data_IF_330409971437
#
_entry.id   IF_330409971437
#
_cell.length_a   1.000
_cell.length_b   1.000
_cell.length_c   1.000
_cell.angle_alpha   90.00
_cell.angle_beta   90.00
_cell.angle_gamma   90.00
#
_symmetry.space_group_name_H-M   'P 1'
#
loop_
_entity.id
_entity.type
_entity.pdbx_description
1 polymer ?
#
# COMPACT_ATOMS: atom_id res chain seq x y z
N UNK A 1 -2.26 7.54 -16.99
CA UNK A 1 -2.25 6.02 -16.41
C UNK A 1 -3.72 5.57 -15.10
N UNK A 2 -3.02 6.51 -14.12
CA UNK A 2 -4.52 6.65 -13.51
C UNK A 2 -5.68 7.19 -14.13
N UNK A 3 -5.80 7.79 -14.73
CA UNK A 3 -7.27 8.38 -15.23
C UNK A 3 -7.69 6.94 -16.02
N UNK A 4 -7.43 6.16 -16.74
CA UNK A 4 -7.64 5.09 -17.24
C UNK A 4 -8.12 3.90 -16.22
N UNK A 5 -7.69 3.70 -15.43
CA UNK A 5 -7.54 2.83 -14.02
C UNK A 5 -9.11 3.41 -13.50
N UNK A 6 -9.29 4.38 -13.14
CA UNK A 6 -10.26 5.32 -12.46
C UNK A 6 -11.72 5.17 -13.38
N UNK A 7 -11.41 4.88 -14.81
CA UNK A 7 -12.76 4.86 -15.36
C UNK A 7 -12.81 3.01 -15.49
N UNK A 8 -11.98 2.10 -16.16
CA UNK A 8 -12.54 1.45 -15.89
C UNK A 8 -12.22 0.39 -14.55
N UNK A 9 -12.39 0.67 -14.00
CA UNK A 9 -12.34 0.50 -12.14
C UNK A 9 -12.42 1.21 -11.35
N UNK A 10 -13.91 1.84 -11.27
CA UNK A 10 -14.07 3.37 -10.65
C UNK A 10 -14.25 3.03 -9.02
N UNK A 11 -14.29 1.52 -8.73
CA UNK A 11 -14.45 0.74 -7.24
C UNK A 11 -13.46 -0.73 -7.49
N UNK A 12 -12.83 -0.99 -6.41
CA UNK A 12 -12.79 -2.69 -6.64
C UNK A 12 -13.98 -3.35 -5.26
N UNK A 13 -13.44 -4.43 -5.42
CA UNK A 13 -14.15 -5.12 -4.50
C UNK A 13 -13.69 -4.96 -3.03
N UNK A 14 -14.72 -4.77 -2.34
CA UNK A 14 -14.20 -4.71 -0.35
C UNK A 14 -13.41 -5.74 0.09
N UNK A 15 -12.65 -5.98 0.97
CA UNK A 15 -12.21 -6.74 1.24
C UNK A 15 -12.91 -7.52 1.81
N UNK A 16 -12.80 -8.93 2.11
CA UNK A 16 -13.91 -9.42 3.40
C UNK A 16 -15.42 -9.82 3.16
N UNK A 17 -15.69 -9.75 1.71
CA UNK A 17 -16.61 -9.56 1.03
C UNK A 17 -17.21 -10.80 -0.24
N UNK A 18 -16.36 -11.95 -0.54
CA UNK A 18 -16.19 -12.95 -1.13
C UNK A 18 -15.55 -12.56 -2.84
N UNK A 19 -14.60 -11.65 -2.34
CA UNK A 19 -13.58 -11.32 -4.08
C UNK A 19 -12.59 -10.54 -3.28
N UNK A 20 -12.13 -11.09 -1.89
CA UNK A 20 -10.69 -9.77 -1.70
C UNK A 20 -9.15 -10.68 -2.47
N UNK A 21 -9.17 -11.61 -3.67
CA UNK A 21 -8.22 -11.64 -4.62
C UNK A 21 -8.30 -11.78 -5.77
N UNK A 22 -9.63 -11.28 -6.17
CA UNK A 22 -9.69 -10.12 -7.54
C UNK A 22 -9.22 -8.93 -6.94
N UNK A 23 -9.57 -8.25 -6.06
CA UNK A 23 -9.06 -7.11 -5.28
C UNK A 23 -7.78 -6.98 -5.78
N UNK A 24 -7.06 -8.20 -4.77
CA UNK A 24 -5.73 -7.86 -4.95
C UNK A 24 -4.97 -8.31 -6.27
N UNK A 25 -5.47 -9.01 -7.29
CA UNK A 25 -5.04 -9.43 -8.51
C UNK A 25 -4.96 -7.61 -9.05
N UNK A 26 -6.54 -6.98 -9.30
CA UNK A 26 -6.05 -5.40 -9.73
C UNK A 26 -5.18 -4.67 -9.14
N UNK A 27 -5.01 -4.64 -7.45
CA UNK A 27 -4.50 -3.82 -7.35
C UNK A 27 -2.48 -4.42 -7.75
N UNK A 28 -1.96 -5.44 -7.80
CA UNK A 28 -0.65 -6.07 -8.24
C UNK A 28 -0.78 -5.87 -9.78
N UNK A 29 -1.90 -5.80 -10.29
CA UNK A 29 -1.46 -5.18 -12.09
C UNK A 29 -1.57 -3.83 -12.13
N UNK A 30 -2.07 -3.04 -11.17
CA UNK A 30 -1.80 -1.22 -11.33
C UNK A 30 -0.04 -1.25 -11.14
N UNK A 31 -0.18 -2.25 -9.75
CA UNK A 31 1.60 -2.24 -9.53
C UNK A 31 2.61 -2.38 -10.32
N UNK A 32 2.47 -3.19 -10.90
CA UNK A 32 3.24 -4.03 -12.17
C UNK A 32 3.52 -2.85 -13.50
N UNK A 33 2.09 -2.15 -13.28
CA UNK A 33 2.50 -0.85 -14.53
C UNK A 33 3.62 0.17 -13.61
N UNK A 34 2.68 0.59 -12.45
CA UNK A 34 3.51 1.97 -12.31
C UNK A 34 3.38 1.85 -10.64
N UNK A 35 4.08 2.27 -10.17
CA UNK A 35 3.79 2.08 -8.30
C UNK A 35 3.29 3.51 -7.44
N UNK A 36 3.35 4.17 -8.21
CA UNK A 36 3.16 5.82 -8.00
C UNK A 36 2.13 5.93 -8.21
N UNK A 37 1.26 5.10 -8.95
CA UNK A 37 0.13 4.48 -9.82
C UNK A 37 -1.08 4.00 -8.72
N UNK A 38 -0.04 2.67 -8.10
CA UNK A 38 -0.83 2.06 -7.43
C UNK A 38 -0.65 3.06 -6.23
N UNK A 39 0.21 3.39 -5.52
CA UNK A 39 0.22 4.04 -3.81
C UNK A 39 -1.12 5.19 -4.03
N UNK A 40 -1.31 5.48 -5.34
CA UNK A 40 -2.46 6.65 -5.47
C UNK A 40 -3.58 5.65 -5.07
N UNK A 41 -4.01 5.08 -5.96
CA UNK A 41 -5.47 3.85 -6.63
C UNK A 41 -5.49 2.86 -5.00
N UNK A 42 -4.58 2.71 -4.35
CA UNK A 42 -5.04 1.68 -3.27
C UNK A 42 -5.64 2.23 -2.12
N UNK A 43 -4.81 3.78 -1.76
CA UNK A 43 -5.35 4.55 -0.94
C UNK A 43 -6.74 4.85 -1.11
N UNK A 44 -7.05 5.16 -2.59
CA UNK A 44 -8.64 5.78 -3.03
C UNK A 44 -9.54 4.70 -2.71
N UNK A 45 -9.25 3.50 -2.95
CA UNK A 45 -10.36 2.19 -3.17
C UNK A 45 -9.77 1.61 -1.23
N UNK A 46 -9.08 2.20 -0.66
CA UNK A 46 -9.21 2.27 0.80
C UNK A 46 -9.77 2.99 1.61
N UNK A 47 -10.16 4.08 1.12
CA UNK A 47 -11.11 5.32 1.64
C UNK A 47 -12.64 4.81 1.70
N UNK A 48 -12.76 3.95 0.58
CA UNK A 48 -13.95 3.48 -0.42
C UNK A 48 -14.23 2.08 1.29
N UNK A 49 -13.00 1.63 1.15
CA UNK A 49 -13.38 0.21 1.97
C UNK A 49 -13.42 0.88 3.51
N UNK A 50 -12.90 1.66 3.97
CA UNK A 50 -12.57 2.32 5.36
C UNK A 50 -14.56 2.93 5.36
N UNK A 51 -14.90 3.73 4.47
CA UNK A 51 -16.18 4.52 4.55
C UNK A 51 -17.29 3.49 4.65
N UNK A 52 -17.28 2.56 3.71
CA UNK A 52 -18.46 1.26 3.67
C UNK A 52 -18.34 0.52 4.99
N UNK A 53 -16.80 -0.09 5.70
CA UNK A 53 -16.74 -0.50 7.23
C UNK A 53 -17.03 0.35 7.84
N UNK A 54 -17.31 1.67 7.94
CA UNK A 54 -17.75 2.44 9.35
C UNK A 54 -19.30 3.10 8.94
N UNK A 55 -19.66 2.49 7.70
CA UNK A 55 -21.53 3.05 7.42
C UNK A 55 -21.51 4.36 7.13
N UNK A 56 -20.73 4.89 6.56
CA UNK A 56 -20.22 6.51 6.32
C UNK A 56 -20.10 6.94 4.50
N UNK A 57 -21.41 7.46 4.35
CA UNK A 57 -21.90 7.78 2.88
C UNK A 57 -21.02 9.35 2.31
N UNK A 58 -20.03 9.19 1.99
CA UNK A 58 -19.35 10.86 2.24
C UNK A 58 -18.73 10.66 0.28
N UNK A 59 -18.51 9.53 0.22
CA UNK A 59 -17.74 9.52 -1.10
C UNK A 59 -18.36 9.46 -2.97
N UNK A 60 -18.62 10.80 -3.32
CA UNK A 60 -19.49 10.89 -4.47
C UNK A 60 -18.42 10.24 -5.94
N UNK A 61 -18.75 10.11 -7.36
CA UNK A 61 -18.25 9.71 -8.00
C UNK A 61 -17.71 11.07 -8.52
N UNK A 62 -16.38 10.32 -9.48
CA UNK A 62 -15.67 11.72 -9.82
C UNK A 62 -14.68 12.07 -8.42
N UNK A 63 -14.63 11.70 -7.30
CA UNK A 63 -13.85 12.46 -6.34
C UNK A 63 -12.61 11.47 -6.49
N UNK A 64 -11.72 11.91 -6.19
CA UNK A 64 -10.28 11.54 -6.11
C UNK A 64 -10.07 11.97 -4.31
N UNK A 65 -9.77 10.21 -3.87
CA UNK A 65 -9.93 10.16 -2.32
C UNK A 65 -7.95 9.98 -1.98
N UNK A 66 -7.72 10.18 -1.11
CA UNK A 66 -6.27 10.17 -0.27
C UNK A 66 -7.09 8.79 1.33
N UNK A 67 -6.55 8.71 1.72
CA UNK A 67 -6.19 8.06 3.09
C UNK A 67 -4.64 9.03 3.93
N UNK A 68 -4.28 9.70 4.50
CA UNK A 68 -3.50 10.55 5.54
C UNK A 68 -3.65 9.54 6.78
N UNK A 69 -2.95 8.52 6.79
CA UNK A 69 -3.14 8.13 8.11
C UNK A 69 -1.66 7.77 9.59
N UNK A 70 -0.66 8.32 8.52
CA UNK A 70 0.65 8.12 9.01
C UNK A 70 0.70 9.37 10.42
N UNK A 71 1.57 9.26 11.47
CA UNK A 71 1.67 10.05 12.24
C UNK A 71 3.30 10.41 12.38
N UNK A 72 3.99 10.63 11.94
CA UNK A 72 5.70 10.85 11.97
C UNK A 72 5.62 11.98 12.93
N UNK A 73 6.75 11.67 13.35
CA UNK A 73 7.61 13.10 14.09
C UNK A 73 7.25 14.48 13.28
N UNK A 74 6.55 15.37 13.58
CA UNK A 74 6.25 16.70 13.27
C UNK A 74 4.94 17.09 12.85
N UNK A 75 4.03 16.27 13.08
CA UNK A 75 2.66 16.35 12.42
C UNK A 75 2.40 16.56 14.30
N UNK A 76 1.40 17.88 13.97
CA UNK A 76 0.52 18.50 14.79
C UNK A 76 -0.75 18.96 14.82
N UNK A 77 -1.32 18.15 13.85
CA UNK A 77 -2.91 18.03 13.10
C UNK A 77 -3.57 17.96 14.49
N UNK A 78 -4.82 18.59 14.34
CA UNK A 78 -5.73 18.57 15.70
C UNK A 78 -7.04 19.18 15.08
N UNK A 79 -7.94 18.19 15.94
CA UNK A 79 -9.64 18.65 15.88
C UNK A 79 -9.96 19.92 16.82
N UNK A 80 -11.27 20.83 15.99
CA UNK A 80 -11.40 21.94 16.98
C UNK A 80 -12.89 21.81 17.45
N UNK A 81 -13.28 20.62 16.95
CA UNK A 81 -14.89 20.52 17.30
C UNK A 81 -15.21 20.78 15.40
N UNK A 82 -15.24 21.28 14.88
CA UNK A 82 -15.91 21.47 13.39
C UNK A 82 -14.49 21.50 12.40
N UNK A 83 -13.13 21.84 12.57
CA UNK A 83 -12.23 22.08 11.71
C UNK A 83 -10.40 21.54 12.27
N UNK A 84 -10.17 20.88 11.07
CA UNK A 84 -8.51 20.80 11.24
C UNK A 84 -8.11 22.17 11.91
N UNK A 85 -7.07 21.94 11.96
CA UNK A 85 -5.73 23.15 12.07
C UNK A 85 -4.47 22.38 12.39
N UNK A 86 -3.38 22.84 12.13
CA UNK A 86 -1.77 22.01 11.82
C UNK A 86 -1.25 21.84 10.86
N UNK A 87 -0.32 20.93 11.26
CA UNK A 87 0.08 20.47 9.75
C UNK A 87 -0.10 18.62 10.27
N UNK A 88 -0.42 17.95 8.98
CA UNK A 88 -0.39 16.42 8.53
C UNK A 88 0.83 16.32 7.59
N UNK A 89 1.51 15.42 8.00
CA UNK A 89 3.12 15.07 7.00
C UNK A 89 2.72 13.61 6.76
N UNK A 90 3.29 13.64 5.58
CA UNK A 90 3.73 11.98 5.11
C UNK A 90 2.24 12.00 3.61
N UNK A 91 1.62 13.25 3.08
CA UNK A 91 0.25 13.34 2.47
C UNK A 91 0.64 12.83 1.33
N UNK A 92 0.28 11.82 0.48
CA UNK A 92 1.02 11.10 -0.41
C UNK A 92 -0.05 11.36 -1.34
N UNK A 93 -0.22 11.87 -2.57
CA UNK A 93 -0.63 12.31 -3.84
C UNK A 93 -1.52 13.97 -3.28
N UNK A 94 -1.09 14.79 -2.23
CA UNK A 94 -1.78 15.78 -2.02
C UNK A 94 -2.14 16.72 -2.74
N UNK A 95 -1.01 16.95 -4.41
CA UNK A 95 -1.60 17.87 -5.23
C UNK A 95 -2.73 17.08 -6.11
N UNK A 96 -2.98 15.83 -6.34
CA UNK A 96 -3.54 14.80 -6.97
C UNK A 96 -5.12 14.43 -6.85
N UNK A 97 -5.16 14.97 -5.55
CA UNK A 97 -6.66 14.22 -4.65
C UNK A 97 -7.28 15.67 -4.62
N UNK A 98 -8.70 15.20 -4.52
CA UNK A 98 -9.89 16.22 -3.95
C UNK A 98 -10.42 16.32 -2.55
N UNK A 99 -10.08 15.02 -2.13
CA UNK A 99 -11.01 14.88 -0.62
C UNK A 99 -9.82 13.95 0.29
N UNK A 100 -9.84 13.75 0.95
CA UNK A 100 -8.78 12.90 2.30
C UNK A 100 -9.30 12.71 3.57
N UNK A 101 -9.52 11.37 3.89
CA UNK A 101 -9.31 10.74 5.11
C UNK A 101 -8.12 10.99 5.88
N UNK A 102 -7.96 11.96 7.14
CA UNK A 102 -7.34 12.16 8.13
C UNK A 102 -7.26 11.90 9.15
N UNK A 103 -6.19 11.45 9.67
CA UNK A 103 -5.87 10.66 11.32
C UNK A 103 -5.76 11.74 12.49
N UNK A 104 -6.45 11.88 13.28
CA UNK A 104 -5.80 12.79 14.47
C UNK A 104 -6.15 12.52 15.66
N UNK A 105 -5.08 12.97 16.70
CA UNK A 105 -5.69 12.53 18.13
C UNK A 105 -6.55 13.76 18.33
N UNK A 106 -7.99 12.68 19.28
CA UNK A 106 -9.26 13.89 19.80
C UNK A 106 -9.78 13.47 21.10
N UNK A 107 -9.58 13.87 21.75
CA UNK A 107 -10.29 13.89 23.24
C UNK A 107 -10.12 12.23 23.37
N UNK A 108 -8.13 11.98 23.61
CA UNK A 108 -7.53 10.33 24.05
C UNK A 108 -7.64 9.75 23.26
N UNK A 109 -8.52 9.77 21.82
CA UNK A 109 -8.74 8.66 21.04
C UNK A 109 -7.98 9.13 19.64
N UNK A 110 -7.88 7.61 18.67
CA UNK A 110 -7.60 8.10 17.45
C UNK A 110 -8.60 8.72 16.46
N UNK A 111 -8.57 9.57 16.37
CA UNK A 111 -9.84 9.87 15.27
C UNK A 111 -10.02 10.25 13.72
N UNK A 112 -10.55 9.62 12.59
CA UNK A 112 -10.77 10.16 11.09
C UNK A 112 -12.05 10.85 10.92
N UNK A 113 -11.32 12.01 10.08
CA UNK A 113 -11.73 13.20 9.31
C UNK A 113 -12.05 12.86 7.95
N UNK A 114 -12.87 13.32 7.12
CA UNK A 114 -13.28 13.53 5.77
C UNK A 114 -13.44 15.24 5.72
N UNK A 115 -12.14 15.02 4.54
CA UNK A 115 -12.31 16.89 4.29
C UNK A 115 -12.00 16.99 2.54
N UNK A 116 -12.54 17.99 2.31
CA UNK A 116 -12.54 18.12 0.97
C UNK A 116 -11.39 19.29 0.74
N UNK A 117 -10.49 18.91 0.04
CA UNK A 117 -9.21 19.34 -0.64
C UNK A 117 -9.21 21.20 -1.39
N UNK A 118 -8.02 21.58 -1.48
CA UNK A 118 -7.97 23.01 -2.43
C UNK A 118 -8.93 23.86 -2.05
N UNK A 119 -9.14 23.96 -0.19
CA UNK A 119 -10.15 25.00 -0.45
C UNK A 119 -9.63 26.26 0.86
N UNK A 120 -9.61 27.33 1.28
CA UNK A 120 -9.07 28.45 1.94
C UNK A 120 -8.75 27.62 2.97
N UNK A 121 -7.69 27.91 3.50
CA UNK A 121 -6.60 27.62 4.73
C UNK A 121 -5.92 26.60 4.95
N UNK A 122 -5.78 25.74 3.54
CA UNK A 122 -4.84 24.60 2.69
C UNK A 122 -3.35 25.04 2.47
N UNK A 123 -2.37 24.65 2.79
CA UNK A 123 -0.93 25.16 1.92
C UNK A 123 -0.36 23.18 1.76
N UNK A 124 -0.16 23.13 0.45
CA UNK A 124 0.56 22.05 0.28
C UNK A 124 1.87 22.38 -0.10
N UNK A 125 3.00 21.89 0.92
CA UNK A 125 4.30 22.13 0.54
C UNK A 125 4.95 20.50 0.32
N UNK A 126 5.68 20.04 -1.13
CA UNK A 126 6.26 19.38 -1.37
C UNK A 126 7.92 19.34 -1.41
N UNK A 127 7.99 20.22 -0.87
CA UNK A 127 9.55 20.87 -1.04
C UNK A 127 10.62 19.81 -0.28
N UNK A 128 9.96 19.10 0.83
CA UNK A 128 10.33 18.25 1.82
C UNK A 128 10.77 16.93 0.79
N UNK A 129 9.66 16.73 0.16
CA UNK A 129 9.91 15.30 -0.92
C UNK A 129 11.22 15.00 -2.26
N UNK A 130 12.13 14.32 -1.37
CA UNK A 130 13.89 14.40 -2.55
C UNK A 130 13.71 13.12 -2.59
N UNK A 131 12.88 12.29 -3.20
CA UNK A 131 12.65 10.53 -2.91
C UNK A 131 13.17 10.77 -4.35
N UNK A 132 13.77 9.74 -4.48
CA UNK A 132 14.54 9.14 -6.07
C UNK A 132 13.49 8.10 -6.49
N UNK A 133 13.32 6.91 -5.69
CA UNK A 133 11.93 6.41 -5.98
C UNK A 133 11.01 6.65 -5.31
N UNK A 134 9.48 6.54 -5.75
CA UNK A 134 7.96 6.92 -5.62
C UNK A 134 8.21 8.49 -5.99
N UNK A 135 9.08 8.78 -6.62
CA UNK A 135 8.91 10.57 -6.85
C UNK A 135 7.60 10.87 -6.98
N UNK A 136 7.42 10.43 -8.19
CA UNK A 136 5.74 11.07 -8.52
C UNK A 136 4.72 10.61 -7.92
N UNK A 137 4.71 10.16 -7.09
CA UNK A 137 3.59 10.17 -5.62
C UNK A 137 3.41 11.58 -5.47
N UNK A 138 4.77 12.50 -4.94
CA UNK A 138 4.56 13.92 -4.78
C UNK A 138 4.02 14.24 -3.22
N UNK A 139 4.34 13.20 -2.49
CA UNK A 139 4.33 13.26 -0.83
C UNK A 139 4.52 14.44 -0.32
N UNK A 140 3.15 15.02 0.36
CA UNK A 140 3.71 16.51 0.66
C UNK A 140 3.42 16.53 2.32
N UNK A 141 3.65 17.65 3.10
CA UNK A 141 3.41 17.98 4.11
C UNK A 141 1.99 19.25 3.61
N UNK A 142 1.10 19.01 4.51
CA UNK A 142 0.05 19.64 4.46
C UNK A 142 -0.50 20.41 5.74
N UNK A 143 -0.60 21.86 5.57
CA UNK A 143 -0.97 22.93 6.81
C UNK A 143 -2.44 23.02 6.15
N UNK A 144 -3.07 23.15 7.62
CA UNK A 144 -4.39 22.95 7.38
C UNK A 144 -4.62 24.75 8.26
N UNK A 145 -5.16 25.71 8.17
CA UNK A 145 -5.85 26.83 9.10
C UNK A 145 -7.63 26.90 8.70
N UNK A 146 -8.33 26.29 10.13
CA UNK A 146 -9.54 25.87 10.43
C UNK A 146 -9.80 25.20 9.54
N UNK A 147 -10.10 24.83 8.74
CA UNK A 147 -10.24 23.57 7.20
C UNK A 147 -11.15 23.01 7.76
N UNK A 148 -13.20 23.10 7.35
CA UNK A 148 -14.10 21.98 8.12
C UNK A 148 -13.66 20.78 7.46
N UNK A 149 -14.14 20.10 8.55
CA UNK A 149 -13.76 18.53 8.72
C UNK A 149 -15.19 17.52 9.07
N UNK A 150 -15.74 16.89 8.24
CA UNK A 150 -16.64 15.30 9.05
C UNK A 150 -16.20 14.43 9.96
N UNK A 151 -16.48 14.38 11.16
CA UNK A 151 -15.72 12.79 11.78
C UNK A 151 -16.40 11.85 10.76
N UNK A 152 -15.46 11.00 10.53
CA UNK A 152 -15.70 9.36 10.05
C UNK A 152 -15.69 8.26 11.08
N UNK A 153 -16.77 7.65 11.56
CA UNK A 153 -16.99 6.90 12.10
C UNK A 153 -16.55 7.59 13.96
N UNK A 154 -17.05 6.62 14.96
CA UNK A 154 -16.81 7.02 16.37
C UNK A 154 -14.97 7.15 16.34
N UNK A 155 -14.80 6.95 17.37
CA UNK A 155 -13.34 7.16 18.19
C UNK A 155 -12.83 5.77 17.93
N UNK A 156 -11.51 5.39 17.59
CA UNK A 156 -10.52 4.62 17.57
C UNK A 156 -11.64 3.55 16.28
N UNK A 157 -12.26 3.68 16.08
CA UNK A 157 -13.22 2.84 14.97
C UNK A 157 -12.10 2.63 13.35
N UNK A 158 -11.29 3.60 13.53
CA UNK A 158 -10.54 3.43 12.10
C UNK A 158 -9.31 2.44 12.38
N UNK A 159 -8.93 2.35 13.45
CA UNK A 159 -7.66 1.44 13.68
C UNK A 159 -8.45 -0.08 14.36
N UNK A 160 -9.23 -0.21 14.81
CA UNK A 160 -9.50 -0.93 15.39
C UNK A 160 -10.71 -2.19 14.34
N UNK A 161 -10.98 -1.79 13.19
CA UNK A 161 -11.73 -2.15 12.39
C UNK A 161 -10.65 -3.44 11.59
N UNK A 162 -11.42 -4.60 11.10
CA UNK A 162 -10.77 -6.01 11.22
C UNK A 162 -10.02 -5.14 9.11
N UNK A 163 -10.79 -4.24 8.66
CA UNK A 163 -10.54 -3.76 7.42
C UNK A 163 -9.18 -3.09 7.55
N UNK A 164 -8.73 -2.75 8.51
CA UNK A 164 -7.02 -2.03 8.85
C UNK A 164 -6.04 -3.31 8.30
N UNK A 165 -5.95 -4.44 8.98
CA UNK A 165 -5.42 -5.38 8.73
C UNK A 165 -5.49 -6.03 7.11
N UNK A 166 -7.07 -6.15 6.56
CA UNK A 166 -6.73 -6.60 5.49
C UNK A 166 -6.43 -5.48 4.22
N UNK A 167 -6.17 -4.19 4.75
CA UNK A 167 -5.87 -3.30 3.69
C UNK A 167 -4.17 -3.46 3.92
N UNK A 168 -3.53 -3.95 4.71
CA UNK A 168 -2.04 -3.87 4.82
C UNK A 168 -1.87 -5.04 4.12
N UNK A 169 -2.96 -6.26 3.54
CA UNK A 169 -2.25 -7.30 2.93
C UNK A 169 -2.68 -7.04 1.44
N UNK A 170 -3.50 -6.02 1.29
CA UNK A 170 -3.49 -5.03 -0.41
C UNK A 170 -2.23 -4.32 -0.69
N UNK A 171 -1.05 -3.93 0.16
CA UNK A 171 -0.41 -3.25 0.41
C UNK A 171 0.81 -4.32 -0.58
N UNK A 172 0.51 -5.38 0.41
CA UNK A 172 1.74 -6.43 -0.42
C UNK A 172 1.19 -7.01 -1.60
N UNK A 173 -0.20 -6.74 -1.76
CA UNK A 173 -0.24 -7.10 -2.96
C UNK A 173 0.43 -6.35 -4.26
N UNK A 174 0.22 -4.77 -3.92
CA UNK A 174 1.37 -4.10 -4.97
C UNK A 174 2.35 -4.42 -5.06
N UNK A 175 3.23 -4.38 -3.74
CA UNK A 175 4.70 -5.25 -3.77
C UNK A 175 4.86 -6.64 -5.04
N UNK A 176 3.63 -7.35 -4.50
CA UNK A 176 4.38 -8.66 -5.08
C UNK A 176 4.13 -8.27 -7.21
N UNK A 177 2.89 -7.56 -7.25
CA UNK A 177 2.78 -7.06 -8.80
C UNK A 177 3.98 -6.36 -9.32
N UNK A 178 4.84 -5.18 -8.23
CA UNK A 178 5.78 -4.55 -9.14
C UNK A 178 6.93 -5.55 -9.29
N UNK A 179 7.07 -6.59 -8.04
CA UNK A 179 8.35 -7.37 -8.17
C UNK A 179 8.23 -8.76 -9.24
N UNK A 180 6.95 -8.85 -9.85
CA UNK A 180 7.07 -9.91 -11.21
C UNK A 180 7.39 -8.79 -11.68
N UNK A 181 6.91 -7.44 -12.32
CA UNK A 181 7.12 -6.61 -13.64
C UNK A 181 8.90 -6.33 -13.45
N UNK A 182 9.85 -6.72 -11.93
CA UNK A 182 11.27 -6.66 -11.97
C UNK A 182 11.37 -7.88 -12.38
N UNK A 183 11.15 -9.31 -11.87
CA UNK A 183 10.84 -10.17 -12.21
C UNK A 183 10.91 -10.62 -13.62
N UNK A 184 10.07 -10.04 -14.69
CA UNK A 184 9.54 -10.43 -15.96
C UNK A 184 10.75 -9.87 -16.77
N UNK A 185 11.77 -9.12 -16.43
CA UNK A 185 12.60 -8.69 -17.10
C UNK A 185 13.96 -9.34 -17.58
N UNK A 186 14.04 -10.17 -16.48
CA UNK A 186 15.08 -11.22 -16.45
C UNK A 186 14.11 -12.48 -17.26
N UNK A 187 12.90 -12.87 -16.89
CA UNK A 187 12.19 -14.08 -17.64
C UNK A 187 12.25 -13.83 -18.88
N UNK A 188 11.90 -12.33 -19.62
CA UNK A 188 12.62 -12.18 -20.74
C UNK A 188 13.74 -12.35 -21.37
N UNK A 189 14.82 -12.38 -20.73
CA UNK A 189 15.93 -12.10 -21.27
C UNK A 189 16.62 -13.24 -21.95
N UNK A 190 16.79 -12.83 -23.52
CA UNK A 190 17.83 -13.81 -24.34
C UNK A 190 18.95 -14.50 -22.80
N UNK A 191 19.27 -13.94 -22.60
CA UNK A 191 20.44 -14.30 -21.41
C UNK A 191 20.42 -15.67 -21.18
N UNK A 192 18.93 -16.21 -20.22
CA UNK A 192 18.30 -17.43 -19.70
C UNK A 192 18.92 -18.20 -20.48
N UNK A 193 18.42 -18.33 -21.77
CA UNK A 193 18.85 -19.09 -22.76
C UNK A 193 20.02 -20.00 -22.88
N UNK A 194 21.21 -19.05 -22.41
CA UNK A 194 22.59 -19.55 -22.64
C UNK A 194 23.53 -19.47 -21.38
N UNK A 195 23.04 -18.69 -20.74
CA UNK A 195 23.46 -18.47 -18.88
C UNK A 195 22.97 -19.37 -17.98
N UNK A 196 23.52 -20.60 -17.47
CA UNK A 196 23.12 -21.69 -16.58
C UNK A 196 22.89 -20.82 -15.25
N UNK A 197 23.37 -19.87 -14.95
CA UNK A 197 23.33 -18.98 -13.57
C UNK A 197 22.08 -18.08 -13.66
N UNK A 198 22.00 -17.14 -15.32
CA UNK A 198 20.51 -16.10 -15.19
C UNK A 198 19.61 -16.89 -15.05
N UNK A 199 19.53 -18.40 -15.45
CA UNK A 199 19.13 -19.11 -15.84
C UNK A 199 17.87 -19.62 -13.92
N UNK A 200 19.47 -20.40 -13.48
CA UNK A 200 19.38 -20.31 -11.69
C UNK A 200 18.72 -19.04 -10.74
N UNK A 201 19.34 -18.23 -11.13
CA UNK A 201 18.15 -16.85 -10.51
C UNK A 201 16.97 -16.65 -11.24
N UNK A 202 16.43 -17.28 -12.20
CA UNK A 202 14.93 -17.08 -12.70
C UNK A 202 14.28 -18.12 -11.68
N UNK A 203 14.79 -18.95 -12.01
CA UNK A 203 14.53 -20.39 -10.65
C UNK A 203 14.00 -20.02 -9.54
N UNK A 204 14.88 -19.10 -8.84
CA UNK A 204 14.63 -18.64 -7.11
C UNK A 204 13.75 -17.68 -7.63
N UNK A 205 13.58 -17.11 -8.13
CA UNK A 205 12.53 -15.86 -8.25
C UNK A 205 10.88 -16.89 -8.39
N UNK A 206 11.35 -17.44 -9.82
CA UNK A 206 9.84 -18.32 -10.16
C UNK A 206 9.22 -18.92 -8.73
N UNK A 207 10.16 -19.45 -8.15
CA UNK A 207 9.63 -20.62 -6.52
C UNK A 207 9.08 -19.61 -6.03
N UNK A 208 9.71 -18.51 -5.45
CA UNK A 208 9.46 -17.42 -4.58
C UNK A 208 8.14 -16.72 -4.65
N UNK A 209 8.19 -16.03 -5.94
CA UNK A 209 6.69 -16.08 -6.69
C UNK A 209 5.53 -16.78 -6.60
N UNK A 210 6.07 -17.98 -6.98
CA UNK A 210 4.63 -18.89 -6.75
C UNK A 210 4.07 -19.09 -5.16
N UNK A 211 5.42 -19.21 -4.11
CA UNK A 211 5.04 -19.25 -2.83
C UNK A 211 4.12 -18.04 -2.62
N UNK A 212 4.56 -16.80 -2.42
CA UNK A 212 3.91 -15.41 -2.18
C UNK A 212 2.59 -15.67 -3.02
N UNK A 213 2.44 -15.80 -4.27
CA UNK A 213 1.50 -15.87 -4.61
C UNK A 213 0.24 -16.41 -4.18
N UNK A 214 0.77 -17.90 -3.84
CA UNK A 214 -0.60 -19.19 -3.05
C UNK A 214 -0.83 -18.26 -1.63
N UNK A 215 0.25 -17.53 -0.68
CA UNK A 215 -0.31 -17.33 0.54
C UNK A 215 -1.05 -16.05 0.38
N UNK A 216 -0.57 -15.58 -0.90
CA UNK A 216 -1.95 -14.22 -0.98
C UNK A 216 -3.13 -14.92 -1.51
N UNK A 217 -3.38 -15.73 -2.07
CA UNK A 217 -4.68 -16.27 -2.34
C UNK A 217 -5.13 -17.15 -1.18
N UNK A 218 -4.21 -17.94 -0.37
CA UNK A 218 -5.04 -18.35 0.81
C UNK A 218 -5.44 -17.60 1.96
N UNK A 219 -5.14 -16.10 1.96
CA UNK A 219 -5.00 -15.05 2.89
C UNK A 219 -6.36 -15.21 2.74
N UNK A 220 -6.57 -13.82 1.02
CA UNK A 220 -7.49 -14.01 0.69
C UNK A 220 -9.03 -14.47 1.31
N UNK A 221 -8.44 -15.55 0.75
CA UNK A 221 -9.71 -16.49 1.25
C UNK A 221 -10.37 -16.41 2.71
N UNK A 222 -9.37 -16.90 3.32
CA UNK A 222 -9.48 -16.89 4.95
C UNK A 222 -10.02 -15.34 5.49
N UNK A 223 -9.36 -14.70 4.81
CA UNK A 223 -10.79 -13.04 4.87
C UNK A 223 -11.94 -12.78 4.53
N UNK A 224 -12.35 -13.42 3.20
CA UNK A 224 -13.73 -13.97 2.66
C UNK A 224 -14.46 -14.33 3.71
N UNK A 225 -13.75 -15.71 4.17
CA UNK A 225 -14.80 -16.60 5.15
C UNK A 225 -14.72 -16.15 6.45
N UNK A 226 -13.77 -15.10 6.75
CA UNK A 226 -14.08 -14.65 8.59
C UNK A 226 -13.62 -13.37 8.38
N UNK A 227 -14.42 -12.57 7.69
CA UNK A 227 -14.15 -10.95 7.37
C UNK A 227 -14.18 -9.95 8.60
N UNK A 228 -15.01 -11.28 10.07
CA UNK A 228 -14.29 -9.74 10.97
C UNK A 228 -13.05 -10.51 11.55
N UNK A 229 -12.54 -11.28 11.51
CA UNK A 229 -11.35 -11.73 12.14
C UNK A 229 -10.26 -10.54 11.42
N UNK A 230 -9.14 -9.85 12.04
CA UNK A 230 -8.30 -9.21 11.37
C UNK A 230 -7.30 -10.15 10.28
N UNK A 231 -7.29 -10.92 10.42
CA UNK A 231 -6.09 -12.14 10.20
C UNK A 231 -4.86 -11.51 10.18
N UNK A 232 -4.88 -10.72 11.75
CA UNK A 232 -3.33 -10.12 11.79
C UNK A 232 -1.70 -10.82 11.42
N UNK A 233 -1.90 -12.23 12.03
CA UNK A 233 -0.41 -13.00 11.42
C UNK A 233 -0.36 -13.15 10.06
N UNK A 234 -1.61 -13.73 9.44
CA UNK A 234 -1.79 -13.98 8.40
C UNK A 234 -1.08 -12.67 7.47
N UNK A 235 -1.51 -11.53 7.86
CA UNK A 235 -1.46 -10.32 6.76
C UNK A 235 0.14 -9.75 7.10
N UNK A 236 0.81 -10.13 8.37
CA UNK A 236 2.03 -10.26 8.73
C UNK A 236 2.96 -11.02 8.14
N UNK A 237 2.44 -12.50 7.63
CA UNK A 237 3.30 -13.13 7.14
C UNK A 237 3.35 -12.52 5.65
N UNK A 238 1.89 -12.58 4.85
CA UNK A 238 2.01 -12.39 3.73
C UNK A 238 2.97 -11.08 3.51
N UNK A 239 3.01 -9.86 3.80
CA UNK A 239 4.10 -8.95 4.49
C UNK A 239 5.62 -9.03 3.90
N UNK A 240 5.70 -9.91 5.21
CA UNK A 240 7.05 -10.48 5.30
C UNK A 240 7.77 -10.97 3.87
N UNK A 241 6.95 -12.04 3.56
CA UNK A 241 7.39 -12.74 2.60
C UNK A 241 7.67 -11.99 1.05
N UNK A 242 6.41 -11.33 0.92
CA UNK A 242 6.50 -10.24 -0.40
C UNK A 242 7.88 -9.37 -0.03
N UNK A 243 8.21 -8.78 0.88
CA UNK A 243 8.99 -7.68 0.78
C UNK A 243 10.32 -8.14 1.06
N UNK A 244 10.40 -9.62 1.57
CA UNK A 244 11.60 -9.89 1.20
C UNK A 244 11.92 -10.64 -0.29
N UNK A 245 10.84 -11.02 -0.60
CA UNK A 245 11.26 -11.73 -2.33
C UNK A 245 11.20 -10.34 -3.20
N UNK A 246 10.45 -9.14 -2.63
CA UNK A 246 10.69 -7.82 -3.56
C UNK A 246 12.64 -7.60 -3.59
N UNK A 247 13.24 -7.71 -1.97
CA UNK A 247 14.42 -7.39 -1.84
C UNK A 247 15.18 -8.30 -2.50
N UNK A 248 15.24 -9.91 -3.05
CA UNK A 248 15.78 -11.13 -3.03
C UNK A 248 15.67 -10.91 -4.86
N UNK A 249 14.49 -10.32 -5.31
CA UNK A 249 14.15 -10.49 -6.55
C UNK A 249 14.71 -9.13 -7.25
N UNK A 250 14.95 -7.76 -6.73
CA UNK A 250 16.18 -6.95 -7.23
C UNK A 250 17.63 -6.98 -7.53
N UNK A 251 18.06 -8.20 -6.04
CA UNK A 251 19.70 -8.29 -6.25
C UNK A 251 19.70 -9.19 -7.46
N UNK A 252 18.36 -10.09 -7.50
CA UNK A 252 19.02 -11.47 -8.31
C UNK A 252 18.71 -11.15 -10.11
N UNK A 253 18.02 -10.01 -10.03
CA UNK A 253 17.85 -9.68 -11.12
C UNK A 253 18.82 -8.52 -11.62
N UNK A 254 19.87 -8.30 -10.56
CA UNK A 254 20.49 -7.33 -11.17
C UNK A 254 22.06 -7.98 -11.06
N UNK A 255 22.24 -9.05 -10.52
CA UNK A 255 23.39 -9.67 -10.82
C UNK A 255 23.38 -10.91 -11.90
N UNK A 256 22.10 -11.32 -12.35
CA UNK A 256 21.90 -11.87 -13.74
C UNK A 256 22.13 -10.95 -14.88
N UNK A 257 21.67 -10.03 -15.12
CA UNK A 257 21.42 -8.83 -16.39
C UNK A 257 22.59 -8.26 -16.54
N UNK A 258 23.45 -8.00 -14.48
CA UNK A 258 24.11 -6.37 -14.72
C UNK A 258 23.72 -5.02 -14.88
N UNK A 259 24.11 -4.23 -15.51
CA UNK A 259 23.79 -2.41 -14.86
C UNK A 259 23.14 -2.72 -16.39
N UNK A 260 23.24 -2.98 -17.11
CA UNK A 260 22.14 -2.67 -18.64
C UNK A 260 20.81 -2.15 -18.38
N UNK A 261 20.35 -3.13 -17.76
CA UNK A 261 18.67 -3.10 -17.30
C UNK A 261 18.58 -1.89 -17.05
N UNK A 262 19.14 -1.34 -15.55
CA UNK A 262 18.96 -0.62 -15.00
C UNK A 262 19.59 1.40 -15.51
N UNK A 263 20.56 0.91 -16.62
CA UNK A 263 21.18 1.90 -17.43
C UNK A 263 20.17 2.26 -18.61
N UNK A 264 19.66 1.33 -19.25
CA UNK A 264 19.17 1.38 -20.60
C UNK A 264 17.57 1.07 -20.95
N UNK A 265 17.25 0.45 -19.58
CA UNK A 265 15.60 0.97 -19.80
C UNK A 265 15.23 1.94 -17.96
N UNK A 266 14.25 3.10 -18.85
CA UNK A 266 14.08 4.11 -18.07
C UNK A 266 13.29 3.46 -16.74
N UNK A 267 12.21 2.60 -17.63
CA UNK A 267 11.03 2.23 -16.95
C UNK A 267 11.00 0.95 -15.89
N UNK A 268 11.79 0.04 -16.16
CA UNK A 268 12.47 -0.73 -14.93
C UNK A 268 13.34 -0.38 -14.06
N UNK A 269 14.32 1.01 -14.69
CA UNK A 269 15.24 1.42 -13.34
C UNK A 269 14.07 2.11 -12.75
N UNK A 270 13.24 3.45 -12.68
CA UNK A 270 12.22 3.74 -12.47
C UNK A 270 11.34 2.62 -11.26
N UNK A 271 10.77 1.47 -11.96
CA UNK A 271 10.33 0.59 -11.46
C UNK A 271 11.09 0.69 -9.62
N UNK A 272 12.10 -0.43 -10.19
CA UNK A 272 13.44 -0.84 -8.82
C UNK A 272 13.80 0.29 -7.85
N UNK A 273 13.98 1.47 -8.52
CA UNK A 273 13.92 2.66 -7.17
C UNK A 273 12.66 2.71 -6.45
N UNK A 274 11.57 2.64 -7.34
CA UNK A 274 10.40 2.69 -6.39
C UNK A 274 9.70 1.71 -5.42
N UNK A 275 10.36 0.55 -5.98
CA UNK A 275 9.54 -0.80 -5.41
C UNK A 275 10.87 -0.63 -3.97
N UNK A 276 12.23 -0.25 -4.12
CA UNK A 276 13.35 0.19 -3.03
C UNK A 276 12.83 0.37 -2.42
N UNK A 277 11.82 1.85 -2.11
CA UNK A 277 11.27 2.51 -1.36
C UNK A 277 10.12 2.11 -0.65
N UNK A 278 9.03 1.73 -1.84
CA UNK A 278 7.39 1.65 -1.29
C UNK A 278 7.54 0.06 -0.51
N UNK A 279 8.44 -1.31 -0.56
CA UNK A 279 8.49 -1.87 0.42
C UNK A 279 9.29 -1.76 1.86
N UNK A 280 9.91 -0.34 2.52
CA UNK A 280 10.42 0.39 3.47
C UNK A 280 8.68 0.59 4.49
N UNK A 281 7.33 0.69 3.82
CA UNK A 281 6.33 0.04 4.43
C UNK A 281 6.07 -0.85 5.11
N UNK A 282 6.85 -1.71 4.54
CA UNK A 282 7.01 -2.82 6.09
C UNK A 282 7.96 -2.50 7.39
N UNK A 283 7.37 -2.84 8.24
CA UNK A 283 8.11 -2.36 9.72
C UNK A 283 9.53 -2.85 9.95
N UNK A 284 9.81 -3.64 9.22
CA UNK A 284 11.07 -4.28 9.30
C UNK A 284 10.73 -5.35 10.79
N UNK A 285 11.79 -5.56 11.95
CA UNK A 285 11.88 -6.28 12.55
C UNK A 285 10.57 -6.12 13.71
N UNK A 286 9.59 -4.87 13.64
CA UNK A 286 8.89 -4.45 14.17
C UNK A 286 7.62 -6.17 14.61
N UNK A 287 7.73 -6.10 12.31
CA UNK A 287 6.31 -6.43 12.23
C UNK A 287 6.55 -7.92 12.42
N UNK A 288 8.22 -8.51 12.73
CA UNK A 288 8.75 -9.58 12.51
C UNK A 288 8.73 -9.97 14.01
N UNK A 289 9.12 -8.92 14.99
CA UNK A 289 8.59 -9.63 16.23
C UNK A 289 6.97 -9.59 17.02
N UNK A 290 6.16 -9.02 16.46
CA UNK A 290 4.66 -8.97 16.18
C UNK A 290 4.06 -10.56 15.91
N UNK A 291 5.07 -10.41 14.91
CA UNK A 291 4.88 -12.42 14.19
C UNK A 291 5.31 -13.03 14.95
N UNK A 292 6.73 -13.12 15.56
CA UNK A 292 6.95 -14.05 16.68
C UNK A 292 5.95 -14.52 17.93
N UNK A 293 5.69 -13.07 18.34
CA UNK A 293 5.00 -13.34 19.18
C UNK A 293 3.66 -13.97 19.09
N UNK A 294 2.58 -13.38 18.13
CA UNK A 294 1.77 -14.62 17.55
C UNK A 294 2.17 -15.65 17.51
N UNK A 295 2.51 -16.06 16.84
CA UNK A 295 3.46 -17.50 16.87
C UNK A 295 3.65 -18.41 18.26
N UNK A 296 4.31 -17.32 19.23
CA UNK A 296 4.26 -17.89 20.69
C UNK A 296 3.18 -18.61 21.47
N UNK A 297 2.24 -17.86 20.66
CA UNK A 297 0.85 -17.53 21.31
C UNK A 297 -0.17 -18.84 20.93
N UNK A 298 -0.06 -19.40 19.55
CA UNK A 298 -0.63 -20.48 18.90
C UNK A 298 -0.13 -21.98 19.87
N UNK A 299 -0.51 -22.25 20.31
CA UNK A 299 -0.28 -24.23 20.31
C UNK A 299 -0.72 -24.49 19.70
N UNK A 300 -0.66 -24.32 17.91
CA UNK A 300 -0.31 -25.15 16.58
C UNK A 300 0.85 -25.61 16.13
N UNK A 301 0.96 -26.88 16.16
CA UNK A 301 2.68 -27.11 14.97
C UNK A 301 2.25 -26.44 13.53
N UNK A 302 2.99 -26.26 12.98
CA UNK A 302 3.40 -26.27 11.46
C UNK A 302 3.32 -27.70 10.89
N UNK A 303 2.21 -27.34 10.49
CA UNK A 303 1.17 -28.54 9.76
C UNK A 303 1.01 -27.94 7.96
N UNK A 304 0.98 -29.20 7.11
CA UNK A 304 0.86 -28.95 6.20
C UNK A 304 -0.78 -29.55 5.44
#
# INVERSE_FOLDING_TARGET
MLQRWLRDHPVLPLPGRGRTAERWQLLADIAAEDLCVAKFLEAHYDAQAICADLDVDVIEPGQRWAVWAAEPPGSDMRFTGSTLEGTKAWCSGAAQVTHALVTTQHAGASCLFAVTLNQPGMQIDASGWQAIGMRDIETANVTFTKVPAQQVGASDAYLTRPGFWHGGAGIAACWFGATSAVANVLRTASRVRRDPHAAAHLGAIDAGLASAGALLRQLAQQIDAQPQDPQMRGVLQVRSVVEALARDTLDRVGRALGPGPLCGDRVHAQRCADLSVFIRQHHGERDLQALGELCHQQDLAWKI
#
